data_IF_145913687169
#
_entry.id   IF_145913687169
#
_cell.length_a   1.000
_cell.length_b   1.000
_cell.length_c   1.000
_cell.angle_alpha   90.00
_cell.angle_beta   90.00
_cell.angle_gamma   90.00
#
_symmetry.space_group_name_H-M   'P 1'
#
loop_
_entity.id
_entity.type
_entity.pdbx_description
1 polymer ?
#
# COMPACT_ATOMS: atom_id res chain seq x y z
N UNK A 1 19.65 3.74 -7.60
CA UNK A 1 18.54 4.02 -6.62
C UNK A 1 18.01 2.69 -6.34
N UNK A 2 17.79 2.25 -5.04
CA UNK A 2 17.59 0.93 -4.69
C UNK A 2 16.14 1.35 -3.94
N UNK A 3 15.52 0.02 -4.49
CA UNK A 3 14.04 0.62 -4.27
C UNK A 3 13.48 -0.62 -3.27
N UNK A 4 12.84 -0.44 -1.82
CA UNK A 4 12.55 -1.20 -0.98
C UNK A 4 11.14 -0.94 -1.10
N UNK A 5 10.40 -2.22 -1.23
CA UNK A 5 8.72 -1.73 -1.15
C UNK A 5 8.39 -3.03 -0.22
N UNK A 6 7.15 -2.15 0.04
CA UNK A 6 6.43 -2.83 1.23
C UNK A 6 5.26 -3.17 0.64
N UNK A 7 4.59 -4.79 0.31
CA UNK A 7 3.42 -5.64 -0.66
C UNK A 7 2.66 -5.19 0.87
N UNK A 8 0.95 -5.38 -0.02
CA UNK A 8 0.17 -5.63 0.64
C UNK A 8 -0.61 -3.96 1.38
N UNK A 9 -0.06 -2.96 0.07
CA UNK A 9 -1.01 -1.70 0.16
C UNK A 9 -2.17 -1.69 0.17
N UNK A 10 -3.43 -0.90 0.92
CA UNK A 10 -4.65 -1.26 1.64
C UNK A 10 -5.51 -2.71 1.36
N UNK A 11 -4.39 -3.59 2.06
CA UNK A 11 -5.13 -4.63 2.11
C UNK A 11 -6.20 -4.74 3.49
N UNK A 12 -5.50 -4.13 4.44
CA UNK A 12 -6.53 -3.42 5.48
C UNK A 12 -5.59 -2.27 6.04
N UNK A 13 -6.01 -1.59 7.61
CA UNK A 13 -5.78 -0.02 8.23
C UNK A 13 -4.38 -0.66 8.34
N UNK A 14 -4.14 -1.79 8.95
CA UNK A 14 -3.05 -2.17 9.91
C UNK A 14 -1.56 -2.01 8.73
N UNK A 15 -1.75 -2.84 7.55
CA UNK A 15 -0.95 -2.84 6.83
C UNK A 15 -0.37 -1.25 5.89
N UNK A 16 -1.99 -0.93 5.65
CA UNK A 16 -1.68 0.39 4.94
C UNK A 16 -0.65 1.54 5.88
N UNK A 17 -1.41 1.46 7.55
CA UNK A 17 -0.61 2.36 8.26
C UNK A 17 0.62 1.92 8.78
N UNK A 18 1.23 0.89 8.74
CA UNK A 18 2.92 0.02 9.38
C UNK A 18 3.08 1.00 7.68
N UNK A 19 3.11 0.50 6.76
CA UNK A 19 3.71 0.73 5.55
C UNK A 19 3.51 2.41 5.43
N UNK A 20 2.80 3.30 5.93
CA UNK A 20 2.94 4.78 5.32
C UNK A 20 4.06 5.24 6.57
N UNK A 21 3.67 4.56 7.64
CA UNK A 21 4.59 5.13 8.56
C UNK A 21 6.11 4.94 8.21
N UNK A 22 6.52 3.68 8.08
CA UNK A 22 7.69 3.37 7.01
C UNK A 22 8.46 4.27 6.54
N UNK A 23 7.19 4.65 5.04
CA UNK A 23 7.48 5.92 4.45
C UNK A 23 7.76 6.82 4.61
N UNK A 24 7.04 7.30 5.52
CA UNK A 24 7.13 8.59 6.31
C UNK A 24 8.83 8.70 6.93
N UNK A 25 9.08 7.62 7.91
CA UNK A 25 9.97 6.95 8.37
C UNK A 25 11.33 7.12 7.60
N UNK A 26 11.22 7.32 5.86
CA UNK A 26 12.49 6.83 5.00
C UNK A 26 13.02 5.65 4.70
N UNK A 27 11.78 4.49 5.48
CA UNK A 27 12.55 3.44 5.99
C UNK A 27 12.49 2.19 4.29
N UNK A 28 11.20 2.98 3.42
CA UNK A 28 10.57 1.87 2.49
C UNK A 28 10.79 3.14 1.47
N UNK A 29 11.01 3.12 0.29
CA UNK A 29 10.61 3.96 -1.29
C UNK A 29 9.46 4.07 -2.03
N UNK A 30 8.77 2.51 -1.87
CA UNK A 30 8.15 2.08 -2.62
C UNK A 30 6.78 1.11 -1.80
N UNK A 31 5.27 1.02 -2.91
CA UNK A 31 4.67 0.08 -2.30
C UNK A 31 3.92 -0.45 -3.32
N UNK A 32 3.19 -1.60 -3.24
CA UNK A 32 2.61 -2.69 -4.12
C UNK A 32 1.47 -2.72 -3.63
N UNK A 33 0.27 -2.24 -4.38
CA UNK A 33 -1.70 -2.09 -3.94
C UNK A 33 -1.92 -3.26 -4.08
N UNK A 34 -2.65 -3.64 -3.16
CA UNK A 34 -4.10 -4.86 -3.52
C UNK A 34 -5.24 -3.96 -3.56
N UNK A 35 -6.01 -4.00 -5.13
CA UNK A 35 -6.99 -3.52 -5.17
C UNK A 35 -8.33 -4.81 -4.88
N UNK A 36 -9.23 -3.60 -5.14
CA UNK A 36 -10.65 -4.08 -3.92
C UNK A 36 -10.45 -5.20 -2.31
N UNK A 37 -9.97 -4.29 -1.79
CA UNK A 37 -9.60 -4.90 -0.38
C UNK A 37 -10.01 -3.87 0.50
N UNK A 38 -10.55 -4.07 1.55
CA UNK A 38 -11.21 -3.40 2.87
C UNK A 38 -10.61 -1.95 2.55
N UNK A 39 -9.15 -1.83 2.87
CA UNK A 39 -8.85 -0.48 3.04
C UNK A 39 -8.23 0.03 1.55
N UNK A 40 -8.51 -0.66 0.36
CA UNK A 40 -7.86 0.38 -0.72
C UNK A 40 -8.58 1.62 -1.39
N UNK A 41 -9.72 2.15 -1.36
CA UNK A 41 -10.07 3.75 -1.45
C UNK A 41 -9.81 4.10 -0.43
N UNK A 42 -8.87 4.09 0.73
CA UNK A 42 -8.33 5.29 1.82
C UNK A 42 -6.85 4.99 1.33
N UNK A 43 -6.41 3.54 1.01
CA UNK A 43 -4.76 3.74 0.95
C UNK A 43 -4.67 4.49 -0.82
N UNK A 44 -5.84 4.25 -0.99
CA UNK A 44 -4.96 5.76 -2.49
C UNK A 44 -5.03 6.87 -2.35
N UNK A 45 -6.28 7.35 -1.87
CA UNK A 45 -6.28 8.58 -1.66
C UNK A 45 -4.86 8.80 -0.64
N UNK A 46 -4.61 8.38 0.75
CA UNK A 46 -3.18 8.11 1.12
C UNK A 46 -2.03 8.24 0.47
N UNK A 47 -1.98 7.42 -0.76
CA UNK A 47 -0.87 7.62 -1.48
C UNK A 47 -0.80 8.51 -2.20
N UNK A 48 -1.75 9.27 -2.47
CA UNK A 48 -2.00 10.14 -3.68
C UNK A 48 -1.73 11.60 -2.92
N UNK A 49 -2.42 11.92 -1.79
CA UNK A 49 -2.00 12.80 -0.13
C UNK A 49 -0.09 12.52 -0.27
N UNK A 50 0.61 11.52 -0.35
CA UNK A 50 2.04 11.54 0.18
C UNK A 50 3.00 11.68 -0.80
N UNK A 51 2.36 11.63 -2.42
CA UNK A 51 2.95 11.47 -3.42
C UNK A 51 3.83 10.09 -3.09
N UNK A 52 3.30 8.93 -3.05
CA UNK A 52 3.88 7.37 -2.70
C UNK A 52 4.16 7.23 -4.45
N UNK A 53 5.40 6.09 -4.19
CA UNK A 53 5.02 5.44 -5.66
C UNK A 53 4.74 4.60 -5.38
N UNK A 54 3.73 3.83 -6.39
CA UNK A 54 2.19 2.44 -6.08
C UNK A 54 2.45 1.56 -7.53
N UNK A 55 2.73 0.67 -7.32
CA UNK A 55 2.66 -0.73 -7.89
C UNK A 55 1.50 -1.35 -7.95
N UNK A 56 1.06 -2.02 -9.08
CA UNK A 56 -0.16 -3.22 -8.37
C UNK A 56 -0.06 -4.55 -7.43
N UNK A 57 0.05 -4.92 -6.69
CA UNK A 57 0.15 -6.41 -6.15
C UNK A 57 -1.16 -6.99 -6.61
N UNK A 58 -1.06 -8.35 -7.36
CA UNK A 58 -1.90 -9.17 -8.19
C UNK A 58 -2.11 -10.23 -7.13
N UNK A 59 -3.16 -10.10 -6.56
CA UNK A 59 -3.76 -11.54 -5.78
C UNK A 59 -4.70 -12.49 -6.52
N UNK A 60 -4.66 -13.26 -6.06
CA UNK A 60 -5.23 -14.49 -6.61
C UNK A 60 -5.67 -15.61 -5.67
N UNK A 61 -5.60 -15.11 -4.35
CA UNK A 61 -5.37 -15.98 -2.96
C UNK A 61 -6.97 -15.76 -2.10
N UNK A 62 -6.57 -14.03 -2.04
CA UNK A 62 -7.44 -13.89 -1.03
C UNK A 62 -8.80 -13.15 -1.41
N UNK A 63 -9.96 -13.17 -1.05
CA UNK A 63 -11.53 -12.74 -1.85
C UNK A 63 -11.39 -11.25 -1.31
N UNK A 64 -12.34 -10.43 -2.46
CA UNK A 64 -12.65 -9.24 -2.92
C UNK A 64 -13.39 -8.91 -1.29
N UNK A 65 -13.05 -8.26 -1.03
CA UNK A 65 -13.50 -7.35 0.75
C UNK A 65 -14.03 -6.52 0.82
N UNK A 66 -13.87 -5.38 -0.50
CA UNK A 66 -14.56 -3.87 -0.74
C UNK A 66 -16.04 -3.98 -1.48
#
# INVERSE_FOLDING_TARGET
>A
MLIINADDWGCSVAETDAALRCYKGGRITSVSAMVFMEDSERAAELAKENELDVGLHLNFTDKFTA
#
